data_IF_306784155098
#
_entry.id   IF_306784155098
#
_cell.length_a   1.000
_cell.length_b   1.000
_cell.length_c   1.000
_cell.angle_alpha   90.00
_cell.angle_beta   90.00
_cell.angle_gamma   90.00
#
_symmetry.space_group_name_H-M   'P 1'
#
loop_
_entity.id
_entity.type
_entity.pdbx_description
1 polymer ?
#
# COMPACT_ATOMS: atom_id res chain seq x y z
N UNK A 1 12.09 0.11 0.74
CA UNK A 1 13.57 0.99 1.03
C UNK A 1 13.13 1.50 1.49
N UNK A 2 14.31 1.75 2.74
CA UNK A 2 14.67 3.20 3.84
C UNK A 2 15.98 3.96 3.24
N UNK A 3 16.07 4.84 3.89
CA UNK A 3 17.53 6.13 3.63
C UNK A 3 17.25 6.72 4.54
N UNK A 4 18.64 7.31 5.44
CA UNK A 4 18.89 8.23 6.11
C UNK A 4 19.73 9.36 5.36
N UNK A 5 19.87 9.33 3.83
CA UNK A 5 20.96 10.15 3.30
C UNK A 5 20.41 10.90 2.67
N UNK A 6 20.76 12.32 2.59
CA UNK A 6 19.83 13.84 1.96
C UNK A 6 20.49 13.57 0.76
N UNK A 7 19.40 14.66 0.18
CA UNK A 7 19.49 14.49 -1.25
C UNK A 7 19.56 13.73 -2.08
N UNK A 8 19.27 12.01 -1.75
CA UNK A 8 18.46 10.79 -2.29
C UNK A 8 17.47 10.83 -2.86
N UNK A 9 16.82 10.60 -3.46
CA UNK A 9 15.66 10.29 -3.93
C UNK A 9 15.69 8.60 -3.87
N UNK A 10 14.75 8.40 -3.08
CA UNK A 10 14.05 6.47 -3.05
C UNK A 10 12.83 6.51 -4.01
N UNK A 11 12.87 5.88 -4.19
CA UNK A 11 11.21 5.74 -5.14
C UNK A 11 11.15 3.91 -5.74
N UNK A 12 9.40 4.11 -5.70
CA UNK A 12 8.89 2.59 -6.12
C UNK A 12 7.92 2.98 -7.41
N UNK A 13 8.36 1.91 -8.31
CA UNK A 13 7.13 2.09 -9.13
C UNK A 13 5.73 0.86 -8.88
N UNK A 14 4.45 1.69 -9.62
CA UNK A 14 3.36 0.66 -8.90
C UNK A 14 2.07 1.13 -10.05
N UNK A 15 1.81 -0.60 -10.75
CA UNK A 15 0.22 0.32 -11.28
C UNK A 15 -0.87 -0.70 -10.50
N UNK A 16 -1.68 -0.41 -9.75
CA UNK A 16 -2.51 -0.77 -8.63
C UNK A 16 -1.74 -1.29 -7.22
N UNK A 17 -0.89 -1.43 -7.15
CA UNK A 17 -0.54 -2.42 -6.11
C UNK A 17 -0.26 -0.49 -5.10
N UNK A 18 -0.57 -0.56 -3.89
CA UNK A 18 -0.69 0.49 -2.75
C UNK A 18 1.02 0.63 -2.65
N UNK A 19 1.22 2.40 -3.34
CA UNK A 19 2.57 2.57 -2.99
C UNK A 19 2.53 3.42 -1.55
N UNK A 20 3.64 3.25 -0.63
CA UNK A 20 3.29 4.05 0.72
C UNK A 20 4.69 4.38 0.63
N UNK A 21 4.88 5.86 1.05
CA UNK A 21 5.93 6.50 1.58
C UNK A 21 5.80 7.03 3.13
N UNK A 22 6.82 6.75 4.09
CA UNK A 22 6.96 6.93 5.46
C UNK A 22 8.16 8.40 5.54
N UNK A 23 7.86 8.61 6.48
CA UNK A 23 8.80 9.70 7.00
C UNK A 23 8.66 9.66 8.52
N UNK A 24 9.87 10.09 9.13
CA UNK A 24 10.05 10.35 10.97
C UNK A 24 10.30 11.50 11.04
N UNK A 25 9.33 12.41 11.26
CA UNK A 25 9.36 13.81 11.94
C UNK A 25 10.61 14.24 12.15
N UNK A 26 11.92 13.73 12.22
CA UNK A 26 12.99 14.29 12.93
C UNK A 26 14.08 14.02 11.78
N UNK A 27 13.09 13.99 10.82
CA UNK A 27 13.94 13.42 8.99
C UNK A 27 14.91 12.44 9.16
N UNK A 28 14.86 11.73 10.19
CA UNK A 28 16.51 10.85 10.76
C UNK A 28 16.32 9.51 9.25
N UNK A 29 15.36 9.49 8.55
CA UNK A 29 14.85 8.30 7.82
C UNK A 29 13.72 8.41 6.48
N UNK A 30 13.77 8.22 5.27
CA UNK A 30 12.51 8.21 4.66
C UNK A 30 12.49 6.74 4.11
N UNK A 31 11.50 6.66 3.73
CA UNK A 31 11.15 4.90 3.51
C UNK A 31 10.23 5.03 2.20
N UNK A 32 10.48 4.09 1.01
CA UNK A 32 9.29 3.46 0.10
C UNK A 32 8.88 2.65 0.11
N UNK A 33 7.92 2.05 0.28
CA UNK A 33 7.09 0.85 0.17
C UNK A 33 6.74 0.29 -1.19
N UNK A 34 6.83 -0.72 -2.39
CA UNK A 34 5.90 -1.45 -2.38
C UNK A 34 4.69 -2.34 -2.11
N UNK A 35 3.50 -1.87 -1.70
CA UNK A 35 2.62 -2.79 -0.67
C UNK A 35 1.43 -3.33 -2.03
N UNK A 36 1.64 -4.41 -2.65
CA UNK A 36 0.78 -5.56 -3.18
C UNK A 36 0.06 -5.87 -2.17
N UNK A 37 -0.83 -7.04 -2.55
CA UNK A 37 -1.28 -7.94 -2.07
C UNK A 37 -0.70 -8.84 -1.02
N UNK A 38 0.17 -9.56 -1.71
CA UNK A 38 1.13 -10.03 -0.84
C UNK A 38 2.28 -10.10 -0.43
N UNK A 39 2.11 -8.64 -0.94
CA UNK A 39 3.86 -7.83 0.38
C UNK A 39 2.87 -7.42 1.94
N UNK A 40 2.22 -7.03 1.40
CA UNK A 40 0.95 -6.86 2.69
C UNK A 40 0.37 -7.69 3.32
N UNK A 41 -0.16 -8.71 2.70
CA UNK A 41 -0.38 -9.97 3.81
C UNK A 41 1.14 -10.55 4.58
N UNK A 42 1.84 -10.64 3.95
CA UNK A 42 3.52 -11.03 4.24
C UNK A 42 4.08 -10.37 5.19
N UNK A 43 3.79 -9.12 5.34
CA UNK A 43 3.83 -8.33 6.45
C UNK A 43 5.00 -7.21 6.46
N UNK A 44 4.71 -6.51 5.14
CA UNK A 44 5.89 -5.79 4.57
C UNK A 44 6.00 -4.46 5.73
N UNK A 45 4.76 -4.35 5.56
CA UNK A 45 4.35 -2.60 6.86
C UNK A 45 5.30 -2.92 8.16
N UNK A 46 4.42 -3.90 8.83
CA UNK A 46 5.55 -4.31 10.04
C UNK A 46 6.87 -4.32 9.88
N UNK A 47 7.38 -5.32 9.12
CA UNK A 47 8.62 -5.29 8.94
C UNK A 47 9.74 -4.08 8.29
N UNK A 48 8.59 -3.16 7.39
CA UNK A 48 9.64 -1.70 7.76
C UNK A 48 9.53 -1.14 8.92
N UNK A 49 8.39 -1.02 9.72
CA UNK A 49 7.89 0.00 10.67
C UNK A 49 9.46 -0.52 11.92
N UNK A 50 9.49 -2.11 11.86
CA UNK A 50 10.56 -2.67 12.70
C UNK A 50 11.87 -2.05 12.20
N UNK A 51 12.35 -2.16 10.69
CA UNK A 51 13.77 -1.98 10.57
C UNK A 51 13.87 -0.20 10.75
N UNK A 52 13.07 0.25 10.88
CA UNK A 52 12.91 2.09 10.90
C UNK A 52 13.27 2.40 12.74
N UNK A 53 12.32 1.00 13.74
CA UNK A 53 12.75 1.42 15.13
C UNK A 53 14.20 0.70 15.40
N UNK A 54 14.77 0.10 14.55
CA UNK A 54 16.15 -0.96 14.98
C UNK A 54 17.16 0.47 14.42
N UNK A 55 16.95 1.20 13.68
CA UNK A 55 17.39 2.69 13.37
C UNK A 55 17.12 3.97 14.06
N UNK A 56 16.61 3.52 14.88
CA UNK A 56 16.44 4.83 16.36
C UNK A 56 15.27 5.58 15.62
N UNK A 57 14.00 5.28 14.90
CA UNK A 57 12.99 5.90 14.74
C UNK A 57 11.87 5.44 15.53
N UNK A 58 11.21 6.16 16.56
CA UNK A 58 10.33 6.08 16.79
C UNK A 58 8.24 5.91 16.16
N UNK A 59 8.06 4.76 16.56
CA UNK A 59 6.71 4.83 15.32
C UNK A 59 5.21 5.94 16.33
N UNK A 60 5.81 6.93 16.89
CA UNK A 60 4.60 7.79 17.20
C UNK A 60 5.40 9.27 16.45
N UNK A 61 6.19 9.36 16.24
CA UNK A 61 7.33 10.23 15.18
C UNK A 61 7.10 10.05 13.42
N UNK A 62 6.60 8.41 13.41
CA UNK A 62 6.29 8.55 11.79
C UNK A 62 4.87 8.82 11.12
N UNK A 63 5.03 9.25 10.20
CA UNK A 63 4.21 9.62 9.22
C UNK A 63 3.82 9.17 8.01
N UNK A 64 2.78 8.14 7.67
CA UNK A 64 2.43 7.35 6.64
C UNK A 64 1.82 7.86 5.42
N UNK A 65 1.80 7.97 4.01
CA UNK A 65 1.03 8.15 3.41
C UNK A 65 1.10 7.51 2.26
N UNK A 66 -0.30 6.47 1.98
CA UNK A 66 -0.74 5.45 0.98
C UNK A 66 -1.16 5.76 -0.15
N UNK A 67 -0.37 6.25 -1.20
CA UNK A 67 -0.44 6.95 -2.35
C UNK A 67 -1.74 5.77 -3.34
N UNK A 68 -2.20 6.71 -4.62
CA UNK A 68 -3.18 5.91 -5.39
C UNK A 68 -2.58 4.61 -5.81
N UNK A 69 -3.74 3.74 -5.75
CA UNK A 69 -3.62 2.25 -5.99
C UNK A 69 -5.32 1.87 -6.24
N UNK A 70 -5.33 0.61 -6.42
CA UNK A 70 -7.12 0.15 -7.35
C UNK A 70 -7.67 0.29 -5.81
N UNK A 71 -8.52 0.49 -5.26
CA UNK A 71 -9.69 0.67 -4.82
C UNK A 71 -10.70 -0.40 -4.67
N UNK A 72 -11.68 -0.28 -3.24
CA UNK A 72 -12.27 -1.41 -2.92
C UNK A 72 -13.29 -1.85 -4.24
N UNK A 73 -13.79 -1.00 -5.08
CA UNK A 73 -14.68 -1.03 -5.97
C UNK A 73 -14.36 -1.61 -7.01
N UNK A 74 -13.49 -1.22 -7.66
CA UNK A 74 -12.60 -2.45 -8.69
C UNK A 74 -11.45 -3.41 -7.92
N UNK A 75 -11.35 -3.73 -7.33
CA UNK A 75 -10.49 -5.10 -6.78
C UNK A 75 -11.82 -6.02 -6.49
N UNK A 76 -12.13 -6.72 -7.47
CA UNK A 76 -12.47 -7.56 -6.98
C UNK A 76 -11.17 -8.95 -7.22
N UNK A 77 -11.44 -9.82 -6.25
CA UNK A 77 -11.13 -10.91 -5.89
C UNK A 77 -11.44 -12.41 -5.83
N UNK A 78 -10.75 -13.53 -5.97
CA UNK A 78 -11.84 -14.95 -6.02
C UNK A 78 -11.99 -15.15 -4.74
N UNK A 79 -12.61 -16.29 -4.27
CA UNK A 79 -13.21 -16.79 -3.59
C UNK A 79 -11.44 -17.26 -2.38
N UNK A 80 -10.82 -18.14 -3.07
CA UNK A 80 -9.62 -18.49 -2.52
C UNK A 80 -8.68 -17.39 -1.87
N UNK A 81 -8.74 -16.15 -2.69
CA UNK A 81 -8.46 -14.90 -2.07
C UNK A 81 -8.97 -14.49 -0.87
N UNK A 82 -10.17 -14.76 -0.58
CA UNK A 82 -10.98 -14.36 0.78
C UNK A 82 -10.53 -15.35 1.86
N UNK A 83 -10.54 -17.08 1.38
CA UNK A 83 -10.51 -17.64 2.11
C UNK A 83 -8.68 -17.64 2.68
N UNK A 84 -7.62 -17.51 2.05
CA UNK A 84 -6.19 -17.40 2.58
C UNK A 84 -6.18 -16.41 3.80
N UNK A 85 -7.26 -15.10 3.26
CA UNK A 85 -7.19 -14.26 4.55
C UNK A 85 -7.37 -14.53 5.82
N UNK A 86 -8.92 -14.97 5.16
CA UNK A 86 -9.81 -15.36 6.76
C UNK A 86 -8.54 -16.02 7.48
N UNK A 87 -8.55 -16.91 6.52
CA UNK A 87 -7.93 -18.30 7.67
C UNK A 87 -6.45 -17.98 7.99
N UNK A 88 -5.78 -16.83 7.63
CA UNK A 88 -4.53 -16.09 8.26
C UNK A 88 -5.00 -15.26 9.53
N UNK A 89 -6.32 -14.94 9.57
CA UNK A 89 -7.20 -14.22 11.02
C UNK A 89 -8.78 -13.88 10.50
N UNK A 90 -9.33 -14.57 11.09
CA UNK A 90 -10.86 -14.13 11.33
C UNK A 90 -11.17 -12.97 11.13
N UNK A 91 -10.50 -11.80 12.14
CA UNK A 91 -10.98 -10.26 11.38
C UNK A 91 -10.62 -10.06 10.31
N UNK A 92 -9.48 -10.58 9.47
CA UNK A 92 -9.57 -9.82 8.00
C UNK A 92 -10.65 -10.27 7.13
N UNK A 93 -11.54 -10.45 7.53
CA UNK A 93 -12.96 -10.53 6.91
C UNK A 93 -13.62 -9.15 6.63
N UNK A 94 -13.23 -8.65 7.91
CA UNK A 94 -13.78 -7.23 7.33
C UNK A 94 -13.33 -5.98 6.56
N UNK A 95 -11.88 -6.67 5.62
CA UNK A 95 -11.52 -6.16 4.96
C UNK A 95 -12.53 -6.04 3.57
N UNK A 96 -13.17 -7.17 3.45
CA UNK A 96 -13.86 -7.63 2.32
C UNK A 96 -15.49 -6.86 1.71
N UNK A 97 -15.86 -7.50 0.68
CA UNK A 97 -17.24 -6.13 0.69
C UNK A 97 -17.67 -7.46 -0.44
N UNK A 98 -19.16 -7.91 -0.22
CA UNK A 98 -20.34 -8.70 -1.01
C UNK A 98 -20.70 -8.05 -1.88
N UNK A 99 -20.94 -8.12 -3.03
CA UNK A 99 -21.43 -7.58 -4.16
C UNK A 99 -22.08 -8.27 -4.85
N UNK A 100 -23.30 -8.43 -5.77
CA UNK A 100 -23.96 -9.08 -6.55
C UNK A 100 -22.96 -10.51 -7.22
N UNK A 101 -22.87 -11.51 -5.61
CA UNK A 101 -21.90 -12.50 -5.89
C UNK A 101 -20.30 -12.31 -6.29
N UNK A 102 -20.14 -11.22 -6.05
CA UNK A 102 -18.20 -11.10 -6.30
C UNK A 102 -18.23 -10.51 -5.32
N UNK A 103 -16.32 -11.02 -4.86
CA UNK A 103 -15.66 -10.61 -3.79
C UNK A 103 -14.94 -9.06 -3.99
N UNK A 104 -14.86 -8.09 -3.23
CA UNK A 104 -14.25 -7.10 -3.41
C UNK A 104 -12.86 -6.97 -1.95
N UNK A 105 -11.78 -6.63 -2.17
CA UNK A 105 -10.98 -6.68 -1.30
C UNK A 105 -10.32 -5.04 -1.08
N UNK A 106 -10.32 -4.21 0.02
CA UNK A 106 -9.78 -2.88 0.41
C UNK A 106 -8.36 -3.60 0.48
N UNK A 107 -7.81 -3.25 -0.07
CA UNK A 107 -5.99 -3.45 0.14
C UNK A 107 -5.56 -1.74 0.76
N UNK A 108 -5.92 -0.81 1.07
CA UNK A 108 -6.19 0.66 1.43
C UNK A 108 -6.43 0.38 2.92
N UNK A 109 -7.02 0.12 3.43
CA UNK A 109 -8.02 -0.44 4.55
C UNK A 109 -7.08 -1.52 5.53
N UNK A 110 -6.67 -2.03 4.90
CA UNK A 110 -5.87 -3.73 5.32
C UNK A 110 -4.53 -3.18 5.55
N UNK A 111 -4.31 -2.63 4.50
CA UNK A 111 -2.55 -1.60 4.85
C UNK A 111 -2.69 -0.65 6.05
N UNK A 112 -3.79 0.35 6.16
CA UNK A 112 -3.71 1.17 7.05
C UNK A 112 -4.13 0.74 8.40
N UNK A 113 -4.89 -0.13 8.76
CA UNK A 113 -4.87 -1.21 9.73
C UNK A 113 -3.41 -1.88 10.23
N UNK A 114 -2.50 -2.52 9.46
CA UNK A 114 -1.22 -2.75 9.73
C UNK A 114 -0.39 -1.93 10.12
N UNK A 115 -1.06 -0.64 10.24
CA UNK A 115 0.01 0.84 10.42
C UNK A 115 -0.39 0.67 11.87
N UNK A 116 -1.84 1.09 12.18
CA UNK A 116 -2.20 1.44 13.52
C UNK A 116 -1.68 0.03 14.53
N UNK A 117 -1.93 -1.01 13.80
CA UNK A 117 -1.64 -2.01 15.15
C UNK A 117 0.56 -2.33 15.32
N UNK A 118 0.84 -1.76 14.00
CA UNK A 118 1.91 -1.03 15.05
C UNK A 118 2.82 0.10 15.55
N UNK A 119 1.44 0.74 15.61
CA UNK A 119 2.03 2.20 16.44
C UNK A 119 1.76 3.42 15.72
N UNK A 120 1.55 3.26 14.72
CA UNK A 120 1.55 4.51 13.44
C UNK A 120 0.53 5.26 13.48
N UNK A 121 0.40 5.92 14.24
CA UNK A 121 -1.09 7.11 14.27
C UNK A 121 -1.32 8.05 13.20
N UNK A 122 -0.29 8.53 12.52
CA UNK A 122 -0.48 9.47 11.06
C UNK A 122 -0.53 9.09 10.01
N UNK A 123 -1.42 8.76 9.43
CA UNK A 123 -1.62 8.29 8.11
C UNK A 123 -2.41 8.96 7.46
N UNK A 124 -2.25 9.37 5.83
CA UNK A 124 -2.47 10.03 5.44
C UNK A 124 -2.98 9.40 3.99
N UNK A 125 -4.17 9.18 3.06
CA UNK A 125 -4.52 8.44 1.81
C UNK A 125 -4.74 9.38 0.75
N UNK A 126 -3.77 9.12 -0.50
CA UNK A 126 -4.47 9.47 -1.39
C UNK A 126 -5.42 8.68 -2.27
N UNK A 127 -7.06 9.05 -2.26
CA UNK A 127 -8.37 8.62 -2.51
C UNK A 127 -8.46 8.55 -4.00
N UNK A 128 -7.49 8.18 -5.24
CA UNK A 128 -7.66 7.89 -6.56
C UNK A 128 -7.21 6.55 -6.57
N UNK A 129 -8.34 6.16 -7.27
CA UNK A 129 -8.31 4.47 -8.04
C UNK A 129 -7.60 4.69 -9.40
N UNK A 130 -6.70 3.60 -8.93
CA UNK A 130 -6.07 3.78 -10.43
C UNK A 130 -6.46 3.16 -11.68
N UNK A 131 -7.62 2.01 -10.98
CA UNK A 131 -8.62 1.55 -12.08
C UNK A 131 -8.92 2.62 -12.86
N UNK A 132 -9.76 3.49 -12.68
CA UNK A 132 -10.17 4.72 -13.11
C UNK A 132 -9.83 5.11 -14.10
N UNK A 133 -10.09 5.47 -15.18
CA UNK A 133 -9.50 6.06 -16.61
C UNK A 133 -9.33 7.99 -15.79
N UNK A 134 -10.30 8.49 -15.44
CA UNK A 134 -10.42 9.79 -14.84
C UNK A 134 -9.46 10.23 -13.92
N UNK A 135 -8.40 9.40 -13.06
CA UNK A 135 -7.95 9.52 -12.29
C UNK A 135 -6.22 9.77 -13.38
N UNK A 136 -6.13 9.06 -14.79
CA UNK A 136 -4.97 9.34 -15.20
C UNK A 136 -3.72 8.67 -14.96
N UNK A 137 -3.71 6.99 -14.07
CA UNK A 137 -3.05 6.08 -13.90
C UNK A 137 -2.84 5.15 -14.76
N UNK A 138 -1.87 4.55 -14.35
CA UNK A 138 -1.29 3.49 -15.23
C UNK A 138 -1.81 2.05 -14.05
N UNK A 139 -2.96 0.91 -14.81
CA UNK A 139 -3.36 0.36 -14.03
C UNK A 139 -2.83 -0.97 -14.52
N UNK A 140 -2.62 -2.15 -14.23
CA UNK A 140 -2.34 -3.45 -14.50
C UNK A 140 -3.79 -4.13 -14.46
N UNK A 141 -4.35 -4.06 -13.75
CA UNK A 141 -6.19 -4.65 -13.60
C UNK A 141 -6.39 -3.96 -14.97
N UNK A 142 -7.00 -3.47 -14.68
CA UNK A 142 -7.65 -2.40 -16.70
C UNK A 142 -6.79 -2.75 -17.55
N UNK A 143 -4.98 -3.10 -17.69
CA UNK A 143 -4.45 -3.66 -19.38
C UNK A 143 -5.28 -4.99 -19.28
N UNK A 144 -5.10 -5.94 -18.03
CA UNK A 144 -5.43 -7.31 -18.11
C UNK A 144 -7.01 -7.08 -18.87
N UNK A 145 -7.60 -6.23 -18.18
CA UNK A 145 -9.08 -6.82 -18.15
C UNK A 145 -9.42 -6.08 -20.00
N UNK A 146 -8.29 -5.11 -20.73
CA UNK A 146 -8.83 -4.69 -22.04
C UNK A 146 -7.89 -5.21 -22.97
N UNK A 147 -7.17 -6.39 -22.43
CA UNK A 147 -6.30 -7.39 -22.86
C UNK A 147 -5.03 -6.83 -24.05
N UNK A 148 -4.44 -6.12 -22.59
CA UNK A 148 -3.37 -5.32 -23.53
C UNK A 148 -2.01 -6.44 -22.70
N UNK A 149 -0.97 -6.19 -23.94
CA UNK A 149 0.66 -7.16 -23.24
C UNK A 149 0.97 -6.76 -22.27
N UNK A 150 1.35 -5.19 -22.33
CA UNK A 150 1.85 -4.61 -21.37
C UNK A 150 0.94 -3.33 -20.86
N UNK A 151 1.62 -2.81 -19.77
CA UNK A 151 1.01 -1.56 -18.93
C UNK A 151 2.97 -0.14 -18.52
N UNK A 152 2.23 1.05 -18.32
CA UNK A 152 3.20 1.50 -17.91
C UNK A 152 3.18 1.43 -16.43
N UNK A 153 3.85 2.48 -15.37
CA UNK A 153 3.84 2.36 -14.17
C UNK A 153 3.80 3.81 -13.77
N UNK A 154 3.32 4.29 -12.59
CA UNK A 154 2.66 4.94 -11.75
C UNK A 154 4.38 4.84 -10.53
N UNK A 155 5.27 6.42 -10.74
CA UNK A 155 6.34 6.57 -9.79
C UNK A 155 6.01 7.43 -8.72
N UNK A 156 6.10 6.84 -7.59
CA UNK A 156 6.01 7.55 -5.98
C UNK A 156 7.60 7.57 -5.46
N UNK A 157 7.98 8.96 -5.41
CA UNK A 157 9.27 9.02 -5.09
C UNK A 157 9.48 10.16 -3.54
N UNK A 158 10.14 9.59 -2.35
CA UNK A 158 10.42 10.40 -1.49
C UNK A 158 12.12 10.77 -1.20
N UNK A 159 12.37 11.92 -0.30
CA UNK A 159 13.98 12.26 -0.16
C UNK A 159 13.85 13.37 0.75
N UNK A 160 14.91 13.12 1.67
CA UNK A 160 15.44 14.33 2.84
C UNK A 160 16.15 15.12 1.81
N UNK A 161 15.94 16.49 1.88
CA UNK A 161 16.67 18.07 1.66
C UNK A 161 17.68 17.91 2.59
#
# INVERSE_FOLDING_TARGET
MITNKRNIAISILTADCAPILIIEKKQKFVGAIHAGWKGAFKGIVKKTIQLLKKNGCSEKDMIACIGPCIKKNSYEVKNDFFKLFKDKNKKNVNFFTFKKKKIFFDLTKYIKSQFYENGVKKIDIIRKDTFSLENNFFSSRRSKKNKHNDYGRNISAIMIK
#
